data_IF_472932788393
#
_entry.id   IF_472932788393
#
_cell.length_a   1.000
_cell.length_b   1.000
_cell.length_c   1.000
_cell.angle_alpha   90.00
_cell.angle_beta   90.00
_cell.angle_gamma   90.00
#
_symmetry.space_group_name_H-M   'P 1'
#
loop_
_entity.id
_entity.type
_entity.pdbx_description
1 polymer ?
#
# COMPACT_ATOMS: atom_id res chain seq x y z
N UNK A 1 32.32 53.54 3.23
CA UNK A 1 31.82 53.21 4.54
C UNK A 1 30.78 52.17 4.33
N UNK A 2 31.04 51.18 5.21
CA UNK A 2 30.26 49.83 5.18
C UNK A 2 29.04 50.36 6.22
N UNK A 3 28.02 49.92 6.31
CA UNK A 3 26.67 50.28 7.34
C UNK A 3 26.39 49.12 7.70
N UNK A 4 26.64 49.14 9.12
CA UNK A 4 26.76 48.37 10.03
C UNK A 4 25.04 47.81 10.08
N UNK A 5 24.28 46.83 9.99
CA UNK A 5 23.41 45.94 10.42
C UNK A 5 22.55 47.09 11.99
N UNK A 6 21.79 47.15 12.48
CA UNK A 6 21.49 47.35 13.71
C UNK A 6 20.36 46.62 14.26
N UNK A 7 20.90 46.07 15.54
CA UNK A 7 20.23 44.94 16.37
C UNK A 7 18.73 45.33 16.44
N UNK A 8 17.99 46.17 16.15
CA UNK A 8 16.43 46.91 16.05
C UNK A 8 15.81 45.50 14.88
N UNK A 9 16.70 46.11 13.82
CA UNK A 9 16.73 45.49 11.52
C UNK A 9 16.56 43.92 12.37
N UNK A 10 17.37 43.48 12.70
CA UNK A 10 17.24 41.87 13.27
C UNK A 10 16.53 41.38 14.05
N UNK A 11 15.70 42.10 15.38
CA UNK A 11 15.01 41.56 16.24
C UNK A 11 13.44 41.46 15.49
N UNK A 12 13.59 42.99 14.37
CA UNK A 12 12.09 42.41 13.94
C UNK A 12 11.69 41.44 12.57
N UNK A 13 12.90 41.14 11.60
CA UNK A 13 13.20 40.62 10.94
C UNK A 13 12.93 38.86 11.47
N UNK A 14 13.43 38.68 12.90
CA UNK A 14 13.26 37.38 13.34
C UNK A 14 11.69 37.15 13.83
N UNK A 15 11.76 38.08 14.49
CA UNK A 15 10.24 37.87 14.90
C UNK A 15 8.85 37.82 13.75
N UNK A 16 9.14 38.53 12.25
CA UNK A 16 8.03 38.18 11.52
C UNK A 16 8.36 36.79 10.64
N UNK A 17 9.73 36.33 10.95
CA UNK A 17 9.77 34.93 10.92
C UNK A 17 9.46 34.04 11.20
N UNK A 18 8.99 34.18 12.81
CA UNK A 18 8.55 33.43 14.13
C UNK A 18 7.19 33.37 13.10
N UNK A 19 6.50 34.69 13.34
CA UNK A 19 5.14 34.50 13.01
C UNK A 19 4.63 33.74 11.69
N UNK A 20 5.12 33.84 10.30
CA UNK A 20 5.60 33.06 9.57
C UNK A 20 5.38 31.68 9.48
N UNK A 21 6.33 31.51 10.39
CA UNK A 21 6.85 29.90 10.47
C UNK A 21 5.43 29.26 11.52
N UNK A 22 5.17 29.86 12.53
CA UNK A 22 4.34 29.24 13.24
C UNK A 22 3.17 29.11 12.62
N UNK A 23 2.54 29.84 11.26
CA UNK A 23 1.06 29.09 10.82
C UNK A 23 1.51 28.66 9.55
N UNK A 24 3.34 28.41 9.31
CA UNK A 24 3.46 27.69 7.91
C UNK A 24 3.84 25.95 7.88
N UNK A 25 4.14 25.83 9.04
CA UNK A 25 4.87 24.46 9.53
C UNK A 25 3.37 23.54 9.98
N UNK A 26 2.17 24.08 10.94
CA UNK A 26 1.21 22.97 11.01
C UNK A 26 0.82 22.59 9.62
N UNK A 27 0.42 23.59 8.44
CA UNK A 27 -0.03 23.32 7.37
C UNK A 27 0.63 22.23 6.73
N UNK A 28 2.02 22.80 6.52
CA UNK A 28 2.69 21.69 5.71
C UNK A 28 2.87 20.43 6.43
N UNK A 29 2.86 19.96 7.47
CA UNK A 29 2.60 19.25 8.25
C UNK A 29 1.13 18.12 8.41
N UNK A 30 0.42 18.89 8.11
CA UNK A 30 -0.78 18.29 7.36
C UNK A 30 -0.91 18.00 5.42
N UNK A 31 -0.28 18.56 4.91
CA UNK A 31 0.11 18.30 3.46
C UNK A 31 0.88 17.29 3.11
N UNK A 32 1.83 17.39 3.86
CA UNK A 32 3.00 16.10 3.89
C UNK A 32 2.10 14.73 4.43
N UNK A 33 1.28 14.53 4.90
CA UNK A 33 0.69 13.74 5.42
C UNK A 33 -0.23 13.12 4.47
N UNK A 34 -1.07 14.03 3.96
CA UNK A 34 -2.08 13.69 2.54
C UNK A 34 -1.49 12.99 1.56
N UNK A 35 -0.19 13.55 1.35
CA UNK A 35 1.15 13.42 0.27
C UNK A 35 1.20 12.00 0.44
N UNK A 36 1.38 11.88 1.46
CA UNK A 36 1.91 9.93 1.90
C UNK A 36 0.22 9.19 2.14
N UNK A 37 -0.63 9.72 2.48
CA UNK A 37 -2.01 8.96 2.54
C UNK A 37 -1.93 8.98 0.58
N UNK A 38 -2.12 9.35 -0.23
CA UNK A 38 -2.12 9.90 -1.73
C UNK A 38 -1.07 8.39 -2.39
N UNK A 39 -0.09 8.20 -1.78
CA UNK A 39 0.83 7.49 -2.17
C UNK A 39 0.42 5.93 -1.43
N UNK A 40 -0.07 5.42 -0.72
CA UNK A 40 -0.56 4.14 -0.20
C UNK A 40 -1.63 4.26 -0.77
N UNK A 41 -2.81 5.05 -1.33
CA UNK A 41 -3.67 5.07 -2.10
C UNK A 41 -3.18 4.38 -3.76
N UNK A 42 -2.23 4.89 -4.25
CA UNK A 42 -1.38 4.61 -5.59
C UNK A 42 -0.85 2.79 -5.30
N UNK A 43 -0.69 3.01 -4.26
CA UNK A 43 0.01 1.18 -3.55
C UNK A 43 -1.15 0.39 -4.23
N UNK A 44 -2.20 1.16 -3.04
CA UNK A 44 -3.66 -0.09 -2.82
C UNK A 44 -3.72 -0.39 -4.77
N UNK A 45 -3.75 0.57 -5.73
CA UNK A 45 -4.69 0.39 -7.30
C UNK A 45 -3.20 -0.46 -7.88
N UNK A 46 -1.88 0.04 -7.61
CA UNK A 46 -1.10 -0.85 -8.31
C UNK A 46 -1.01 -2.16 -7.83
N UNK A 47 -1.21 -2.51 -6.65
CA UNK A 47 -1.59 -4.23 -5.82
C UNK A 47 -2.34 -4.34 -6.61
N UNK A 48 -4.01 -4.09 -6.81
CA UNK A 48 -5.29 -3.84 -7.71
C UNK A 48 -4.71 -4.59 -9.10
N UNK A 49 -3.88 -3.65 -9.94
CA UNK A 49 -3.72 -3.93 -10.90
C UNK A 49 -2.46 -4.91 -11.41
N UNK A 50 -2.11 -5.39 -10.55
CA UNK A 50 -0.85 -7.11 -10.56
C UNK A 50 -1.60 -8.12 -10.15
N UNK A 51 -2.77 -7.86 -9.24
CA UNK A 51 -3.35 -9.31 -9.15
C UNK A 51 -4.41 -9.13 -10.14
N UNK A 52 -5.54 -8.35 -10.68
CA UNK A 52 -5.63 -8.60 -12.09
C UNK A 52 -5.64 -8.86 -13.04
N UNK A 53 -3.95 -8.33 -13.32
CA UNK A 53 -2.78 -9.26 -14.30
C UNK A 53 -2.36 -10.67 -14.25
N UNK A 54 -2.28 -10.71 -12.72
CA UNK A 54 -2.27 -12.32 -12.64
C UNK A 54 -3.27 -13.31 -13.47
N UNK A 55 -4.50 -12.77 -13.03
CA UNK A 55 -5.59 -13.37 -13.14
C UNK A 55 -5.97 -13.58 -14.76
N UNK A 56 -5.50 -12.28 -15.58
CA UNK A 56 -5.30 -12.44 -16.94
C UNK A 56 -4.08 -13.30 -17.77
N UNK A 57 -3.58 -13.59 -16.91
CA UNK A 57 -2.31 -14.63 -17.32
C UNK A 57 -2.43 -16.09 -17.42
N UNK A 58 -3.47 -15.97 -16.99
CA UNK A 58 -4.03 -18.10 -17.26
C UNK A 58 -4.34 -18.26 -15.85
N UNK A 59 -4.37 -17.87 -14.66
CA UNK A 59 -5.27 -17.90 -13.38
C UNK A 59 -6.63 -18.11 -13.56
N UNK A 60 -7.56 -17.74 -14.21
CA UNK A 60 -9.08 -17.95 -14.42
C UNK A 60 -9.75 -17.55 -12.89
N UNK A 61 -9.04 -17.02 -11.74
CA UNK A 61 -9.66 -16.87 -11.16
C UNK A 61 -8.20 -15.76 -9.69
N UNK A 62 -8.41 -15.46 -8.58
CA UNK A 62 -7.64 -14.92 -7.92
C UNK A 62 -6.79 -15.59 -6.66
N UNK A 63 -5.81 -15.17 -6.33
CA UNK A 63 -4.83 -15.82 -5.72
C UNK A 63 -5.76 -15.76 -4.21
N UNK A 64 -5.73 -16.80 -3.30
CA UNK A 64 -5.29 -16.83 -2.35
C UNK A 64 -4.50 -16.11 -1.16
N UNK A 65 -3.21 -15.88 -1.38
CA UNK A 65 -2.16 -15.24 -1.20
C UNK A 65 -1.48 -14.56 -2.08
N UNK A 66 -1.20 -13.29 -1.69
CA UNK A 66 -0.29 -12.48 -2.74
C UNK A 66 1.27 -13.82 -3.48
N UNK A 67 1.66 -14.30 -2.51
CA UNK A 67 2.57 -15.36 -3.15
C UNK A 67 2.03 -16.88 -3.94
N UNK A 68 0.90 -16.45 -3.98
CA UNK A 68 0.07 -18.37 -4.87
C UNK A 68 0.86 -17.76 -5.86
N UNK A 69 0.61 -18.66 -7.04
CA UNK A 69 1.55 -18.53 -8.23
C UNK A 69 0.58 -19.27 -9.63
N UNK A 70 0.42 -18.98 -10.17
CA UNK A 70 -0.51 -18.67 -11.39
C UNK A 70 -0.82 -20.44 -11.26
N UNK A 71 0.27 -21.29 -12.00
CA UNK A 71 -0.11 -22.63 -11.78
C UNK A 71 -0.91 -22.89 -10.38
N UNK A 72 -0.57 -22.72 -8.98
CA UNK A 72 -1.17 -22.77 -8.01
C UNK A 72 -2.85 -23.03 -8.32
N UNK A 73 -3.26 -21.37 -8.71
CA UNK A 73 -4.23 -21.28 -8.89
C UNK A 73 -4.92 -21.80 -9.77
N UNK A 74 -4.74 -22.11 -11.16
CA UNK A 74 -5.07 -22.67 -12.21
C UNK A 74 -4.36 -23.96 -12.74
N UNK A 75 -4.62 -25.11 -11.56
CA UNK A 75 -4.45 -26.12 -11.63
C UNK A 75 -3.87 -27.13 -13.35
N UNK A 76 -4.46 -26.64 -14.33
CA UNK A 76 -4.29 -26.94 -15.35
C UNK A 76 -3.58 -26.03 -16.30
N UNK A 77 -3.18 -24.82 -15.64
CA UNK A 77 -2.12 -23.85 -16.66
C UNK A 77 -0.88 -24.84 -16.87
N UNK A 78 -0.12 -24.67 -17.76
CA UNK A 78 1.25 -24.67 -18.02
C UNK A 78 2.13 -24.35 -19.04
N UNK A 79 1.46 -23.27 -18.49
CA UNK A 79 2.54 -22.18 -19.50
C UNK A 79 3.23 -21.20 -19.36
N UNK A 80 3.85 -20.41 -19.99
CA UNK A 80 5.73 -20.20 -19.22
C UNK A 80 5.26 -18.73 -18.17
N UNK A 81 4.15 -18.36 -17.69
CA UNK A 81 3.96 -18.29 -16.41
C UNK A 81 3.12 -18.50 -15.20
N UNK A 82 3.61 -19.90 -15.41
CA UNK A 82 3.20 -21.06 -14.04
C UNK A 82 3.63 -20.54 -12.78
N UNK A 83 5.05 -20.00 -12.69
CA UNK A 83 5.68 -19.69 -11.47
C UNK A 83 5.35 -17.92 -11.45
N UNK A 84 4.80 -17.51 -11.84
CA UNK A 84 4.42 -15.82 -11.70
C UNK A 84 3.45 -15.85 -10.63
N UNK A 85 3.81 -15.14 -9.84
CA UNK A 85 2.83 -14.69 -8.61
C UNK A 85 2.65 -12.79 -8.06
N UNK A 86 2.11 -12.88 -7.34
CA UNK A 86 1.81 -11.02 -6.88
C UNK A 86 3.22 -10.22 -6.67
N UNK A 87 3.11 -11.35 -5.04
CA UNK A 87 4.14 -11.02 -4.59
C UNK A 87 5.09 -12.11 -4.13
N UNK A 88 6.02 -12.68 -4.25
CA UNK A 88 6.95 -13.54 -3.67
C UNK A 88 7.40 -13.27 -2.41
N UNK A 89 7.64 -11.77 -1.86
CA UNK A 89 7.93 -11.82 -0.69
C UNK A 89 7.19 -10.23 -0.01
N UNK A 90 6.63 -10.11 1.46
CA UNK A 90 6.11 -9.28 1.43
C UNK A 90 7.02 -7.85 2.34
N UNK A 91 7.99 -8.08 2.60
CA UNK A 91 9.01 -7.36 3.12
C UNK A 91 9.00 -6.11 2.19
N UNK A 92 10.00 -5.26 3.24
CA UNK A 92 10.61 -4.25 1.77
C UNK A 92 10.80 -4.50 0.71
N UNK A 93 10.59 -3.80 -0.85
CA UNK A 93 10.79 -4.66 -1.89
C UNK A 93 12.59 -4.62 -1.97
N UNK A 94 13.48 -5.40 -2.88
CA UNK A 94 12.39 -6.38 -4.11
C UNK A 94 11.70 -7.54 -3.51
N UNK A 95 10.37 -7.42 -4.32
CA UNK A 95 9.38 -8.62 -4.29
C UNK A 95 9.88 -9.84 -4.58
N UNK A 96 10.22 -10.06 -5.51
CA UNK A 96 11.21 -11.26 -6.18
C UNK A 96 11.37 -11.70 -7.41
N UNK A 97 11.61 -12.39 -8.10
CA UNK A 97 11.98 -12.58 -9.61
C UNK A 97 10.84 -12.82 -10.42
N UNK A 98 9.96 -13.58 -9.50
CA UNK A 98 8.82 -13.78 -10.28
C UNK A 98 7.76 -12.45 -10.06
N UNK A 99 7.57 -11.85 -9.35
CA UNK A 99 6.59 -10.96 -8.56
C UNK A 99 6.08 -10.34 -10.16
N UNK A 100 4.95 -9.92 -10.28
CA UNK A 100 4.39 -9.30 -10.94
C UNK A 100 4.19 -7.60 -10.23
N UNK A 101 4.33 -7.40 -9.00
CA UNK A 101 4.09 -6.28 -8.78
C UNK A 101 5.50 -5.44 -9.07
N UNK A 102 5.62 -4.28 -8.81
CA UNK A 102 6.62 -3.23 -9.51
C UNK A 102 7.34 -3.34 -8.24
N UNK A 103 9.12 -2.95 -7.85
CA UNK A 103 9.38 -3.09 -6.75
C UNK A 103 9.70 -1.15 -6.39
N UNK A 104 8.70 -0.73 -7.19
CA UNK A 104 8.38 1.32 -6.75
C UNK A 104 7.28 1.18 -5.64
N UNK A 105 6.16 0.11 -5.38
CA UNK A 105 5.36 0.07 -3.75
C UNK A 105 6.33 -0.02 -2.70
N UNK A 106 6.49 0.71 -2.09
CA UNK A 106 7.00 1.33 -0.79
C UNK A 106 6.02 1.66 0.42
N UNK A 107 6.21 1.39 1.87
CA UNK A 107 5.66 2.22 2.78
C UNK A 107 6.23 3.79 2.92
N UNK A 108 5.35 4.78 2.21
CA UNK A 108 5.69 6.02 2.45
C UNK A 108 5.76 7.05 4.02
N UNK A 109 5.29 6.05 4.74
CA UNK A 109 5.77 6.35 5.86
C UNK A 109 6.63 5.93 6.72
N UNK A 110 7.02 4.12 6.41
CA UNK A 110 8.73 3.96 7.09
C UNK A 110 8.92 3.25 5.99
N UNK A 111 10.07 3.78 4.97
CA UNK A 111 10.58 3.45 3.86
C UNK A 111 11.27 1.94 3.54
N UNK A 112 11.76 1.76 4.97
CA UNK A 112 12.24 0.24 5.74
C UNK A 112 11.66 -0.91 6.31
N UNK A 113 10.08 -0.56 5.88
CA UNK A 113 9.21 -1.43 6.61
C UNK A 113 8.34 -2.07 5.27
N UNK A 114 7.75 -3.04 6.02
CA UNK A 114 6.82 -3.93 4.84
C UNK A 114 5.89 -2.97 4.44
N UNK A 115 5.49 -2.84 3.33
CA UNK A 115 4.48 -2.03 2.25
C UNK A 115 3.30 -2.87 1.72
N UNK A 116 3.10 -4.47 2.17
CA UNK A 116 2.11 -5.44 1.64
C UNK A 116 2.46 -6.09 3.37
N UNK A 117 0.66 -6.62 3.52
CA UNK A 117 0.42 -7.63 4.01
C UNK A 117 -0.71 -8.67 3.41
N UNK A 118 -0.58 -9.57 3.58
CA UNK A 118 -1.57 -10.90 3.47
C UNK A 118 -2.42 -10.84 4.61
N UNK A 119 -3.91 -10.89 4.31
CA UNK A 119 -5.12 -11.25 5.40
C UNK A 119 -5.85 -12.79 4.86
N UNK A 120 -5.91 -12.99 6.29
CA UNK A 120 -6.50 -14.22 5.69
C UNK A 120 -8.27 -14.44 5.30
N UNK A 121 -8.82 -15.19 4.92
CA UNK A 121 -10.18 -15.74 4.68
C UNK A 121 -11.02 -15.71 5.87
N UNK A 122 -11.79 -14.15 6.04
CA UNK A 122 -12.68 -13.88 7.10
C UNK A 122 -12.27 -12.62 7.95
N UNK A 123 -11.27 -12.47 7.60
CA UNK A 123 -10.57 -11.39 8.25
C UNK A 123 -11.08 -10.16 7.80
N UNK A 124 -12.09 -9.47 8.43
CA UNK A 124 -12.73 -8.10 8.19
C UNK A 124 -11.53 -6.97 8.10
N UNK A 125 -11.59 -5.94 7.51
CA UNK A 125 -11.08 -4.68 6.92
C UNK A 125 -10.12 -4.10 8.53
N UNK A 126 -10.97 -4.61 9.51
CA UNK A 126 -10.55 -4.10 11.28
C UNK A 126 -9.83 -5.50 11.54
N UNK A 127 -9.82 -6.55 11.41
CA UNK A 127 -8.90 -7.46 11.74
C UNK A 127 -7.62 -7.69 10.86
N UNK A 128 -7.63 -7.09 9.83
CA UNK A 128 -6.24 -6.85 8.76
C UNK A 128 -4.95 -6.75 9.83
N UNK A 129 -4.38 -7.65 10.10
CA UNK A 129 -3.21 -7.42 10.79
C UNK A 129 -2.00 -6.21 10.56
N UNK A 130 -2.27 -4.96 10.86
CA UNK A 130 -1.28 -4.32 10.23
C UNK A 130 -1.72 -3.18 10.53
N UNK A 131 -1.35 -2.78 12.05
CA UNK A 131 -1.17 -1.33 12.74
C UNK A 131 0.08 -0.40 12.18
N UNK A 132 0.36 -0.58 11.53
CA UNK A 132 1.32 0.18 10.65
C UNK A 132 0.87 1.48 9.49
N UNK A 133 1.11 2.43 9.50
CA UNK A 133 1.05 3.46 8.58
C UNK A 133 1.12 2.96 7.60
N UNK A 134 0.40 3.15 6.15
CA UNK A 134 1.30 2.99 5.14
C UNK A 134 1.42 1.59 4.75
N UNK A 135 0.93 0.46 5.19
CA UNK A 135 0.57 -0.73 4.80
C UNK A 135 -0.50 -0.84 3.31
N UNK A 136 -0.47 -2.07 3.19
CA UNK A 136 -1.76 -1.76 1.98
C UNK A 136 -1.87 -3.81 2.47
N UNK A 137 -2.79 -4.14 2.73
CA UNK A 137 -3.39 -5.75 2.63
C UNK A 137 -4.22 -6.13 1.74
N UNK A 138 -4.16 -6.79 1.59
CA UNK A 138 -4.80 -8.20 0.45
C UNK A 138 -5.59 -8.97 1.08
N UNK A 139 -7.05 -9.17 1.13
CA UNK A 139 -7.38 -9.64 2.00
C UNK A 139 -8.45 -10.43 0.71
N UNK A 140 -8.06 -12.07 0.74
CA UNK A 140 -8.64 -12.74 0.08
C UNK A 140 -10.26 -13.22 0.37
N UNK A 141 -11.32 -13.01 -0.24
CA UNK A 141 -13.05 -13.94 -0.09
C UNK A 141 -13.69 -14.83 -0.98
N UNK A 142 -14.09 -15.55 0.27
CA UNK A 142 -14.69 -16.63 -0.89
C UNK A 142 -13.70 -17.69 -1.92
N UNK A 143 -13.18 -18.22 -0.58
CA UNK A 143 -12.77 -19.32 -1.21
C UNK A 143 -12.95 -20.38 -2.26
N UNK A 144 -12.40 -20.65 -3.15
CA UNK A 144 -12.69 -21.23 -4.41
C UNK A 144 -12.92 -23.20 -3.59
N UNK A 145 -13.96 -23.68 -3.23
CA UNK A 145 -14.10 -25.13 -2.67
C UNK A 145 -13.16 -25.71 -3.30
N UNK A 146 -12.82 -25.71 -4.57
CA UNK A 146 -12.29 -26.93 -5.04
C UNK A 146 -10.85 -26.55 -5.51
N UNK A 147 -10.31 -25.83 -4.85
CA UNK A 147 -8.92 -25.34 -4.72
C UNK A 147 -8.48 -23.88 -3.42
N UNK A 148 -8.13 -24.57 -3.17
CA UNK A 148 -7.73 -23.79 -1.48
C UNK A 148 -6.83 -22.64 -1.81
N UNK A 149 -6.19 -22.80 -3.07
CA UNK A 149 -4.83 -21.32 -3.39
C UNK A 149 -5.51 -20.46 -4.13
N UNK A 150 -7.23 -20.45 -4.12
CA UNK A 150 -7.97 -19.83 -5.04
C UNK A 150 -9.22 -19.28 -4.98
N UNK A 151 -9.50 -17.55 -4.96
CA UNK A 151 -10.80 -17.10 -3.91
C UNK A 151 -11.21 -16.84 -5.24
N UNK A 152 -12.91 -16.13 -5.16
CA UNK A 152 -13.44 -15.67 -6.44
C UNK A 152 -13.66 -13.92 -5.88
N UNK A 153 -13.32 -13.57 -4.91
CA UNK A 153 -13.38 -11.96 -4.71
C UNK A 153 -12.09 -11.72 -3.77
N UNK A 154 -11.68 -10.43 -3.66
CA UNK A 154 -10.58 -10.30 -2.55
C UNK A 154 -11.10 -8.20 -2.51
N UNK A 155 -10.62 -8.19 -1.29
CA UNK A 155 -10.22 -6.73 -0.85
C UNK A 155 -8.96 -6.14 -0.68
N UNK A 156 -8.84 -5.04 -1.43
CA UNK A 156 -7.17 -4.17 -0.99
C UNK A 156 -7.46 -3.29 0.26
N UNK A 157 -7.18 -3.27 0.68
CA UNK A 157 -6.81 -2.20 1.98
C UNK A 157 -5.70 -1.11 2.67
N UNK A 158 -5.64 0.13 2.71
CA UNK A 158 -4.14 0.51 2.68
C UNK A 158 -4.66 1.58 4.16
N UNK A 159 -3.93 1.44 5.09
CA UNK A 159 -3.81 2.15 6.27
C UNK A 159 -3.25 3.91 6.12
N UNK A 160 -4.01 4.56 6.31
CA UNK A 160 -3.33 6.16 6.64
C UNK A 160 -2.52 6.54 7.74
N UNK A 161 -2.34 7.64 8.01
CA UNK A 161 -1.23 7.90 9.55
C UNK A 161 -2.16 7.80 10.41
N UNK A 162 -3.56 8.37 10.74
CA UNK A 162 -4.18 8.13 11.30
C UNK A 162 -5.01 6.86 11.64
N UNK A 163 -4.51 5.54 11.78
CA UNK A 163 -5.33 4.60 11.73
C UNK A 163 -5.26 4.64 13.47
N UNK A 164 -4.67 4.53 14.32
CA UNK A 164 -4.54 4.39 15.67
C UNK A 164 -5.49 5.17 16.38
N UNK A 165 -6.08 6.37 15.60
CA UNK A 165 -7.58 7.11 16.53
C UNK A 165 -8.70 6.99 15.73
N UNK A 166 -8.62 5.37 15.43
CA UNK A 166 -10.35 4.70 14.95
C UNK A 166 -10.54 5.26 13.86
N UNK A 167 -9.65 6.23 12.48
CA UNK A 167 -10.18 6.06 11.36
C UNK A 167 -10.34 4.83 10.67
N UNK A 168 -11.64 4.50 9.93
CA UNK A 168 -11.65 3.47 9.12
C UNK A 168 -10.00 3.22 7.76
N UNK A 169 -9.60 2.43 7.50
CA UNK A 169 -8.70 1.87 6.58
C UNK A 169 -9.19 2.15 5.31
N UNK A 170 -8.49 2.76 4.50
CA UNK A 170 -8.88 2.55 3.46
C UNK A 170 -9.35 1.36 2.48
N UNK A 171 -10.30 1.34 1.68
CA UNK A 171 -10.68 0.19 1.30
C UNK A 171 -10.83 0.40 -0.66
N UNK A 172 -10.62 -0.71 -1.69
CA UNK A 172 -10.97 -0.52 -2.80
C UNK A 172 -11.55 -2.66 -2.60
N UNK A 173 -12.74 -2.31 -3.25
CA UNK A 173 -13.19 -3.58 -3.48
C UNK A 173 -13.05 -4.05 -5.03
N UNK A 174 -12.54 -5.29 -4.72
CA UNK A 174 -12.33 -5.22 -6.57
C UNK A 174 -13.44 -6.60 -7.38
N UNK A 175 -13.59 -6.65 -8.33
CA UNK A 175 -14.76 -6.87 -9.22
C UNK A 175 -14.89 -8.36 -8.67
N UNK A 176 -16.38 -8.50 -8.81
CA UNK A 176 -16.51 -10.07 -8.68
C UNK A 176 -16.12 -10.76 -9.83
N UNK A 177 -15.22 -11.99 -9.24
CA UNK A 177 -14.76 -12.40 -11.04
C UNK A 177 -16.10 -13.25 -11.41
N UNK A 178 -16.42 -13.39 -12.56
CA UNK A 178 -17.52 -14.18 -13.53
C UNK A 178 -17.58 -15.66 -13.51
#
# INVERSE_FOLDING_TARGET
MRKGFTLIELMVVVVIIGILAAIAIPNFMAMQQRAKESSVKNNMHTLQTSVEDLNTRGADAYPADLGTTVGQVNLSYNGPDVNMCVAESYGPPPYGPNSILPDNVKNPFYPNASSLNDGAIGDTAQDAVGTSAGLVAYIDDLADPNNADACQTYYIVGWGAKYDQGRLPLMLTAGVAK
#
